data_IF_459757051413
#
_entry.id   IF_459757051413
#
_cell.length_a   1.000
_cell.length_b   1.000
_cell.length_c   1.000
_cell.angle_alpha   90.00
_cell.angle_beta   90.00
_cell.angle_gamma   90.00
#
_symmetry.space_group_name_H-M   'P 1'
#
loop_
_entity.id
_entity.type
_entity.pdbx_description
1 polymer ?
#
# COMPACT_ATOMS: atom_id res chain seq x y z
N UNK A 1 -60.19 -41.46 -30.79
CA UNK A 1 -60.42 -41.44 -29.36
C UNK A 1 -60.58 -40.25 -29.18
N UNK A 2 -61.76 -40.00 -28.42
CA UNK A 2 -61.98 -38.72 -27.71
C UNK A 2 -61.20 -39.04 -26.13
N UNK A 3 -60.80 -37.39 -25.81
CA UNK A 3 -61.46 -37.08 -24.10
C UNK A 3 -60.53 -35.12 -23.83
N UNK A 4 -61.54 -34.28 -24.62
CA UNK A 4 -62.10 -33.58 -22.92
C UNK A 4 -60.69 -32.90 -22.19
N UNK A 5 -61.01 -31.43 -22.52
CA UNK A 5 -61.51 -30.24 -21.94
C UNK A 5 -60.90 -29.96 -20.40
N UNK A 6 -60.31 -28.09 -20.95
CA UNK A 6 -60.67 -27.44 -19.20
C UNK A 6 -59.75 -27.67 -17.98
N UNK A 7 -59.40 -26.56 -17.80
CA UNK A 7 -59.19 -25.10 -17.29
C UNK A 7 -57.90 -24.64 -16.67
N UNK A 8 -57.53 -23.49 -16.54
CA UNK A 8 -57.92 -22.64 -15.55
C UNK A 8 -57.19 -21.60 -16.36
N UNK A 9 -58.11 -20.12 -15.77
CA UNK A 9 -57.83 -18.75 -15.90
C UNK A 9 -57.20 -17.89 -15.05
N UNK A 10 -56.19 -17.44 -15.53
CA UNK A 10 -56.70 -15.63 -15.55
C UNK A 10 -55.72 -14.80 -14.19
N UNK A 11 -55.33 -13.59 -14.79
CA UNK A 11 -55.18 -12.50 -13.90
C UNK A 11 -53.65 -12.31 -12.93
N UNK A 12 -53.38 -11.34 -12.53
CA UNK A 12 -52.75 -9.93 -13.27
C UNK A 12 -51.70 -9.56 -12.30
N UNK A 13 -50.96 -8.44 -12.88
CA UNK A 13 -51.07 -7.34 -12.39
C UNK A 13 -49.51 -6.97 -12.82
N UNK A 14 -50.04 -5.48 -13.50
CA UNK A 14 -50.09 -3.65 -13.62
C UNK A 14 -48.71 -3.81 -13.33
N UNK A 15 -47.74 -3.05 -13.44
CA UNK A 15 -47.04 -1.64 -13.34
C UNK A 15 -47.53 -0.74 -12.78
N UNK A 16 -47.45 -0.46 -11.72
CA UNK A 16 -48.05 0.84 -10.88
C UNK A 16 -47.01 1.39 -10.31
N UNK A 17 -46.74 2.39 -10.87
CA UNK A 17 -46.04 3.70 -10.39
C UNK A 17 -46.24 4.61 -9.17
N UNK A 18 -46.02 4.61 -8.13
CA UNK A 18 -46.25 5.51 -7.30
C UNK A 18 -45.38 6.23 -6.77
N UNK A 19 -45.22 7.54 -7.57
CA UNK A 19 -44.81 8.68 -6.56
C UNK A 19 -45.86 8.91 -5.67
N UNK A 20 -45.08 8.87 -4.56
CA UNK A 20 -45.54 9.78 -3.30
C UNK A 20 -44.86 10.28 -2.38
N UNK A 21 -44.65 11.72 -2.62
CA UNK A 21 -44.22 12.25 -1.77
C UNK A 21 -44.59 12.29 -0.33
N UNK A 22 -43.60 12.11 0.59
CA UNK A 22 -43.49 12.37 1.81
C UNK A 22 -42.53 13.15 2.70
N UNK A 23 -42.82 14.18 3.27
CA UNK A 23 -41.87 15.19 4.03
C UNK A 23 -41.03 14.70 5.00
N UNK A 24 -40.28 15.19 5.45
CA UNK A 24 -38.95 15.51 6.20
C UNK A 24 -39.70 14.87 7.64
N UNK A 25 -39.53 13.84 8.40
CA UNK A 25 -38.98 14.20 9.46
C UNK A 25 -37.82 12.85 10.27
N UNK A 26 -36.99 12.95 10.37
CA UNK A 26 -35.59 12.51 11.10
C UNK A 26 -35.73 10.78 11.28
N UNK A 27 -34.91 10.66 10.26
CA UNK A 27 -34.71 9.02 10.13
C UNK A 27 -33.60 8.47 9.64
N UNK A 28 -32.36 8.01 10.04
CA UNK A 28 -31.69 7.53 9.08
C UNK A 28 -31.57 6.76 7.89
N UNK A 29 -31.65 7.15 7.33
CA UNK A 29 -31.90 5.80 5.42
C UNK A 29 -30.50 5.39 5.49
N UNK A 30 -29.81 3.95 5.54
CA UNK A 30 -28.65 3.49 4.94
C UNK A 30 -29.46 3.17 3.64
N UNK A 31 -29.01 3.76 2.99
CA UNK A 31 -29.03 4.17 1.64
C UNK A 31 -27.55 3.07 1.31
N UNK A 32 -28.40 1.32 1.14
CA UNK A 32 -27.23 0.84 -0.20
C UNK A 32 -27.02 1.24 -1.58
N UNK A 33 -26.09 2.38 -1.43
CA UNK A 33 -25.45 3.26 -2.53
C UNK A 33 -25.16 1.99 -3.41
N UNK A 34 -25.59 2.16 -4.91
CA UNK A 34 -25.41 1.46 -6.04
C UNK A 34 -24.12 1.28 -6.49
N UNK A 35 -22.78 0.38 -6.75
CA UNK A 35 -21.92 0.54 -7.40
C UNK A 35 -21.16 1.46 -8.86
N UNK A 36 -22.48 2.18 -9.23
CA UNK A 36 -22.49 2.63 -10.29
C UNK A 36 -22.23 4.09 -10.58
N UNK A 37 -21.86 4.64 -9.18
CA UNK A 37 -21.09 5.69 -9.16
C UNK A 37 -20.10 6.77 -8.23
N UNK A 38 -19.46 5.42 -8.09
CA UNK A 38 -18.16 5.54 -7.48
C UNK A 38 -16.80 6.23 -8.24
N UNK A 39 -16.91 6.44 -10.14
CA UNK A 39 -16.17 6.65 -11.02
C UNK A 39 -15.98 8.37 -10.93
N UNK A 40 -17.73 8.54 -10.67
CA UNK A 40 -18.28 10.22 -10.86
C UNK A 40 -17.73 11.09 -9.39
N UNK A 41 -18.16 9.90 -8.38
CA UNK A 41 -17.37 10.91 -7.45
C UNK A 41 -16.01 10.73 -6.99
N UNK A 42 -14.94 10.28 -7.58
CA UNK A 42 -13.66 10.27 -7.81
C UNK A 42 -13.07 11.19 -8.51
N UNK A 43 -14.31 12.25 -9.53
CA UNK A 43 -13.96 12.71 -10.67
C UNK A 43 -14.41 14.61 -10.03
N UNK A 44 -14.98 14.43 -9.10
CA UNK A 44 -15.83 16.16 -8.07
C UNK A 44 -14.65 16.57 -6.72
N UNK A 45 -13.41 15.97 -7.16
CA UNK A 45 -12.52 15.82 -5.52
C UNK A 45 -12.45 17.24 -5.33
N UNK A 46 -11.78 17.61 -4.14
CA UNK A 46 -11.31 19.30 -3.34
C UNK A 46 -10.15 18.18 -3.20
N UNK A 47 -8.82 19.01 -3.23
CA UNK A 47 -8.07 18.99 -2.07
C UNK A 47 -7.94 18.96 -0.79
N UNK A 48 -7.16 18.06 -0.29
CA UNK A 48 -6.73 17.82 1.01
C UNK A 48 -6.82 19.03 2.04
N UNK A 49 -7.07 19.44 2.51
CA UNK A 49 -7.19 20.63 4.10
C UNK A 49 -5.84 20.46 4.78
N UNK A 50 -5.14 21.28 4.13
CA UNK A 50 -3.52 21.48 5.07
C UNK A 50 -4.41 22.10 5.99
N UNK A 51 -2.90 21.43 7.05
CA UNK A 51 -3.37 21.67 8.83
C UNK A 51 -2.37 22.89 8.60
N UNK A 52 -2.96 24.50 9.31
CA UNK A 52 -2.50 25.72 9.50
C UNK A 52 -1.53 25.85 10.70
N UNK A 53 -0.43 24.54 10.75
CA UNK A 53 0.91 24.81 11.40
C UNK A 53 2.17 25.37 10.83
N UNK A 54 2.87 26.77 11.45
CA UNK A 54 3.98 27.14 10.82
C UNK A 54 4.97 26.25 11.26
N UNK A 55 5.22 25.22 10.46
CA UNK A 55 6.01 24.09 10.24
C UNK A 55 7.85 24.71 10.17
N UNK A 56 8.13 23.70 10.86
CA UNK A 56 10.32 24.05 11.26
C UNK A 56 10.86 23.49 10.25
N UNK A 57 10.11 22.64 9.57
CA UNK A 57 10.67 21.68 8.38
C UNK A 57 9.49 21.51 7.27
N UNK A 58 9.91 21.18 5.85
CA UNK A 58 9.19 20.84 4.69
C UNK A 58 9.33 19.30 4.20
N UNK A 59 9.62 18.09 4.76
CA UNK A 59 10.24 16.92 4.12
C UNK A 59 8.76 16.36 3.78
N UNK A 60 9.37 14.54 3.06
CA UNK A 60 8.37 14.13 2.60
C UNK A 60 7.78 13.42 3.58
N UNK A 61 8.32 13.82 4.97
CA UNK A 61 7.52 12.86 5.82
C UNK A 61 6.98 13.48 6.24
N UNK A 62 7.03 15.04 6.40
CA UNK A 62 5.87 15.86 6.47
C UNK A 62 4.59 16.18 5.83
N UNK A 63 4.86 15.42 4.75
CA UNK A 63 3.93 15.30 3.73
C UNK A 63 2.97 14.24 3.66
N UNK A 64 3.51 13.20 4.50
CA UNK A 64 2.87 12.31 5.25
C UNK A 64 1.65 12.06 6.05
N UNK A 65 2.73 12.67 7.08
CA UNK A 65 1.35 13.59 7.77
C UNK A 65 0.42 14.62 7.76
N UNK A 66 0.79 15.06 6.72
CA UNK A 66 -0.36 16.04 5.87
C UNK A 66 -1.62 15.13 5.05
N UNK A 67 -1.06 13.84 4.19
CA UNK A 67 -1.88 12.50 3.71
C UNK A 67 -2.72 12.33 4.94
N UNK A 68 -2.14 11.97 6.20
CA UNK A 68 -2.54 11.11 7.31
C UNK A 68 -3.75 11.93 8.28
N UNK A 69 -3.87 13.21 7.69
CA UNK A 69 -4.81 14.24 8.79
C UNK A 69 -6.12 13.69 8.68
N UNK A 70 -7.27 13.27 7.72
CA UNK A 70 -8.19 12.81 8.06
C UNK A 70 -7.66 11.21 8.83
N UNK A 71 -6.93 10.91 8.93
CA UNK A 71 -6.60 9.65 9.84
C UNK A 71 -5.92 9.64 11.41
N UNK A 72 -6.30 10.98 11.65
CA UNK A 72 -5.81 12.00 13.04
C UNK A 72 -4.13 12.31 13.22
N UNK A 73 -3.55 12.38 12.01
CA UNK A 73 -2.70 13.39 12.20
C UNK A 73 -3.14 15.02 13.30
N UNK A 74 -2.16 15.14 13.77
CA UNK A 74 -2.14 16.03 14.42
C UNK A 74 -0.86 17.04 14.98
N UNK A 75 -1.10 18.32 14.94
CA UNK A 75 0.06 19.48 15.35
C UNK A 75 1.18 18.85 15.76
N UNK A 76 0.82 17.73 17.04
CA UNK A 76 1.68 17.22 18.23
C UNK A 76 2.62 16.21 17.24
N UNK A 77 2.18 15.67 15.84
CA UNK A 77 2.86 14.74 16.01
C UNK A 77 3.89 15.47 14.59
N UNK A 78 3.84 16.74 14.10
CA UNK A 78 4.92 17.12 13.78
C UNK A 78 5.79 17.62 14.34
N UNK A 79 5.11 18.26 15.53
CA UNK A 79 6.43 18.68 16.88
C UNK A 79 6.93 17.64 17.23
N UNK A 80 7.01 16.03 16.85
CA UNK A 80 7.42 14.83 17.73
C UNK A 80 8.31 14.47 16.25
N UNK A 81 8.26 14.76 15.07
CA UNK A 81 8.93 14.91 13.61
C UNK A 81 9.67 15.45 14.03
N UNK A 82 9.60 16.96 14.30
CA UNK A 82 10.76 17.80 14.65
C UNK A 82 11.43 17.69 15.09
N UNK A 83 11.24 17.50 16.67
CA UNK A 83 12.24 17.11 17.60
C UNK A 83 12.78 15.63 17.34
N UNK A 84 12.29 14.40 16.45
CA UNK A 84 13.39 13.87 16.21
C UNK A 84 14.59 14.04 15.63
N UNK A 85 13.91 14.52 13.66
CA UNK A 85 15.21 15.38 12.85
C UNK A 85 16.49 16.21 13.77
N UNK A 86 15.85 17.02 15.14
CA UNK A 86 16.70 17.79 15.67
C UNK A 86 18.04 16.90 16.38
N UNK A 87 17.09 16.29 16.91
CA UNK A 87 17.84 15.14 17.99
C UNK A 87 18.94 14.73 16.97
N UNK A 88 18.76 13.89 16.32
CA UNK A 88 19.19 13.23 15.02
C UNK A 88 20.21 14.63 14.40
N UNK A 89 20.35 15.46 14.26
CA UNK A 89 21.06 16.48 13.72
C UNK A 89 22.15 16.80 14.36
N UNK A 90 21.89 16.73 15.28
CA UNK A 90 22.79 16.73 16.42
C UNK A 90 23.89 15.75 16.77
N UNK A 91 22.93 14.61 16.96
CA UNK A 91 23.97 13.17 17.46
C UNK A 91 25.30 13.34 15.60
N UNK A 92 24.92 14.01 14.73
CA UNK A 92 25.55 13.66 13.26
C UNK A 92 26.89 14.46 13.88
N UNK A 93 26.44 16.00 13.92
CA UNK A 93 27.20 16.94 14.32
C UNK A 93 28.36 16.50 15.34
N UNK A 94 28.10 15.61 16.39
CA UNK A 94 28.67 15.50 17.32
C UNK A 94 30.11 14.18 16.99
N UNK A 95 29.66 13.28 15.50
CA UNK A 95 30.53 13.15 14.88
C UNK A 95 32.31 13.67 14.12
N UNK A 96 31.76 14.69 14.50
CA UNK A 96 32.80 15.64 13.93
C UNK A 96 33.36 15.37 12.30
N UNK A 97 32.54 15.17 11.65
CA UNK A 97 32.76 15.03 10.15
C UNK A 97 32.51 16.09 9.73
N UNK A 98 34.40 16.59 9.42
CA UNK A 98 35.11 18.02 8.53
C UNK A 98 34.59 17.74 7.08
N UNK A 99 34.94 16.50 6.40
CA UNK A 99 34.56 16.74 4.75
C UNK A 99 33.25 16.90 4.34
N UNK A 100 32.98 17.27 3.40
CA UNK A 100 31.91 17.67 2.65
C UNK A 100 30.96 15.64 2.30
N UNK A 101 29.67 15.87 2.66
CA UNK A 101 28.94 15.01 2.52
C UNK A 101 29.20 13.88 1.29
N UNK A 102 29.76 14.35 -0.14
CA UNK A 102 30.10 13.73 -1.26
C UNK A 102 31.44 13.37 -1.41
N UNK A 103 32.30 13.50 -0.37
CA UNK A 103 33.39 13.00 -0.21
C UNK A 103 33.43 12.08 0.76
N UNK A 104 32.29 11.39 1.85
CA UNK A 104 32.05 10.66 2.32
C UNK A 104 32.12 9.33 2.11
N UNK A 105 33.27 7.93 2.97
CA UNK A 105 33.61 7.37 2.25
C UNK A 105 32.25 6.21 3.39
N UNK A 106 32.73 4.34 3.28
CA UNK A 106 31.62 3.84 3.73
C UNK A 106 31.71 3.86 5.47
N UNK A 107 32.69 4.21 5.31
CA UNK A 107 32.66 4.16 7.15
C UNK A 107 32.21 5.75 7.78
N UNK A 108 32.18 6.70 6.99
CA UNK A 108 31.69 7.92 7.73
C UNK A 108 30.00 7.48 7.56
N UNK A 109 29.54 7.30 6.09
CA UNK A 109 28.39 7.05 5.54
C UNK A 109 27.45 6.08 6.78
N UNK A 110 28.36 5.32 7.38
CA UNK A 110 27.69 4.31 8.23
C UNK A 110 27.61 4.98 9.53
N UNK A 111 28.99 5.36 10.16
CA UNK A 111 28.59 6.58 11.31
C UNK A 111 27.42 7.62 11.47
N UNK A 112 27.42 7.99 10.79
CA UNK A 112 26.28 9.00 10.46
C UNK A 112 24.59 8.21 10.64
N UNK A 113 24.64 6.88 9.80
CA UNK A 113 23.07 6.04 9.58
C UNK A 113 23.36 5.54 11.18
N UNK A 114 24.54 4.94 11.76
CA UNK A 114 24.70 4.63 13.28
C UNK A 114 23.92 5.64 14.20
N UNK A 115 24.46 6.99 13.84
CA UNK A 115 24.00 7.66 14.63
C UNK A 115 22.38 8.39 14.60
N UNK A 116 22.01 8.14 13.78
CA UNK A 116 20.23 8.37 13.48
C UNK A 116 19.63 7.04 13.80
N UNK A 117 19.95 5.49 13.59
CA UNK A 117 19.58 4.69 14.88
C UNK A 117 20.04 4.77 16.01
N UNK A 118 20.93 5.09 16.76
CA UNK A 118 20.97 5.24 17.95
C UNK A 118 20.02 6.71 18.54
N UNK A 119 19.70 7.52 17.90
CA UNK A 119 18.98 8.53 18.64
C UNK A 119 17.74 8.07 18.26
N UNK A 120 16.71 7.24 17.50
CA UNK A 120 15.86 6.53 17.19
C UNK A 120 15.51 5.98 18.53
N UNK A 121 16.55 4.80 18.70
CA UNK A 121 16.14 3.64 19.88
C UNK A 121 16.36 4.45 21.23
N UNK A 122 17.30 5.68 21.20
CA UNK A 122 17.48 6.65 22.87
C UNK A 122 16.01 7.37 22.90
N UNK A 123 15.19 7.42 22.11
CA UNK A 123 13.87 8.39 21.86
C UNK A 123 12.88 7.27 21.62
N UNK A 124 13.19 5.82 22.32
CA UNK A 124 12.35 4.76 22.46
C UNK A 124 11.51 4.17 21.00
N UNK A 125 11.91 4.55 20.25
CA UNK A 125 11.17 4.02 18.63
C UNK A 125 11.60 2.46 18.82
N UNK A 126 10.48 1.69 18.31
CA UNK A 126 11.05 -0.03 18.39
C UNK A 126 9.88 -0.34 17.15
N UNK A 127 10.50 -1.74 16.77
CA UNK A 127 9.63 -2.69 15.70
C UNK A 127 8.45 -2.79 15.85
N UNK A 128 7.18 -2.43 15.32
CA UNK A 128 5.90 -2.68 15.33
C UNK A 128 5.37 -2.50 13.88
N UNK A 129 4.30 -2.94 13.93
CA UNK A 129 3.47 -2.74 12.42
C UNK A 129 2.36 -2.05 13.02
N UNK A 130 2.05 -0.96 12.01
CA UNK A 130 1.68 0.57 12.03
C UNK A 130 1.53 0.68 10.37
N UNK A 131 0.66 1.28 10.04
CA UNK A 131 0.54 1.84 8.53
C UNK A 131 1.05 3.24 8.04
N UNK A 132 0.45 3.95 9.64
CA UNK A 132 0.91 5.40 9.68
C UNK A 132 1.90 6.46 10.67
N UNK A 133 2.52 7.00 9.33
CA UNK A 133 3.43 8.14 10.69
C UNK A 133 2.79 8.32 12.06
N UNK A 134 1.68 9.31 12.05
CA UNK A 134 1.60 9.93 13.29
C UNK A 134 1.45 9.00 14.35
N UNK A 135 0.67 7.82 13.98
CA UNK A 135 0.25 6.59 15.26
C UNK A 135 1.77 5.90 15.90
N UNK A 136 2.69 5.91 14.18
CA UNK A 136 4.60 5.34 14.85
C UNK A 136 4.65 6.25 15.75
N UNK A 137 5.13 7.94 15.50
CA UNK A 137 5.27 8.47 16.26
C UNK A 137 5.14 8.94 17.69
N UNK A 138 3.51 9.22 17.47
CA UNK A 138 2.99 9.22 19.19
C UNK A 138 3.45 7.48 19.98
N UNK A 139 3.22 6.85 19.41
CA UNK A 139 3.77 5.49 19.92
C UNK A 139 4.74 4.98 20.28
N UNK A 140 5.30 5.81 19.77
CA UNK A 140 7.10 4.88 19.21
C UNK A 140 7.10 3.65 18.56
N UNK A 141 6.31 3.75 18.14
CA UNK A 141 6.25 1.93 17.39
C UNK A 141 5.55 1.95 15.96
N UNK A 142 6.87 1.99 15.25
CA UNK A 142 6.76 2.02 14.19
C UNK A 142 7.77 0.78 13.61
N UNK A 143 7.50 1.35 11.54
CA UNK A 143 7.48 -0.37 10.83
C UNK A 143 8.67 0.15 9.45
N UNK A 144 8.88 -0.50 9.01
CA UNK A 144 9.97 -0.49 8.00
C UNK A 144 9.80 0.97 6.82
N UNK A 145 8.39 1.42 6.61
CA UNK A 145 8.29 2.04 5.80
C UNK A 145 7.94 3.53 6.83
N UNK A 146 7.42 3.61 7.55
CA UNK A 146 7.51 4.74 8.03
C UNK A 146 8.86 4.89 9.39
N UNK A 147 9.65 4.11 9.03
CA UNK A 147 11.56 4.30 10.07
C UNK A 147 11.72 4.60 9.19
N UNK A 148 11.79 4.51 7.70
CA UNK A 148 12.91 4.63 6.52
C UNK A 148 12.21 6.22 6.12
N UNK A 149 11.08 6.90 6.57
CA UNK A 149 10.43 7.97 5.99
C UNK A 149 11.17 9.00 7.00
N UNK A 150 10.72 8.70 8.68
CA UNK A 150 12.13 9.19 9.36
C UNK A 150 13.74 9.52 9.17
N UNK A 151 14.44 8.64 8.37
CA UNK A 151 15.73 8.69 8.05
C UNK A 151 15.73 9.68 6.67
N UNK A 152 14.81 8.96 5.84
CA UNK A 152 14.83 10.09 4.40
C UNK A 152 14.46 11.72 5.25
N UNK A 153 13.63 11.88 5.81
CA UNK A 153 13.40 13.32 6.37
C UNK A 153 14.95 14.01 6.98
N UNK A 154 15.46 13.28 7.76
CA UNK A 154 16.92 13.71 8.07
C UNK A 154 17.84 13.93 7.24
N UNK A 155 17.45 12.83 5.96
CA UNK A 155 18.44 12.91 5.04
C UNK A 155 18.10 14.33 4.17
N UNK A 156 16.47 14.40 4.04
CA UNK A 156 16.31 15.99 2.92
C UNK A 156 17.22 17.08 4.09
N UNK A 157 16.64 17.05 5.21
CA UNK A 157 16.85 18.37 5.84
C UNK A 157 18.50 18.41 6.12
N UNK A 158 19.76 17.44 5.86
CA UNK A 158 21.19 17.60 5.87
C UNK A 158 21.81 17.13 4.74
N UNK A 159 20.97 17.00 3.24
CA UNK A 159 21.21 16.83 1.62
C UNK A 159 22.14 15.29 2.16
N UNK A 160 21.51 14.42 2.86
CA UNK A 160 22.52 13.18 2.55
C UNK A 160 22.30 12.62 1.29
N UNK A 161 22.55 11.64 0.66
CA UNK A 161 22.35 11.17 -0.97
C UNK A 161 21.74 9.62 -0.10
N UNK A 162 20.30 9.93 0.82
CA UNK A 162 19.82 8.88 0.98
C UNK A 162 18.39 8.73 0.07
N UNK A 163 18.27 7.35 -0.54
CA UNK A 163 16.64 7.13 -1.14
C UNK A 163 16.05 5.78 -0.51
N UNK A 164 14.99 6.03 -0.29
CA UNK A 164 14.57 4.75 0.16
C UNK A 164 14.07 3.55 -1.03
N UNK A 165 13.97 2.68 -0.60
CA UNK A 165 14.26 1.29 -1.82
C UNK A 165 13.28 0.31 -1.51
N UNK A 166 12.38 -0.28 -2.52
CA UNK A 166 11.27 -0.93 -2.17
C UNK A 166 11.44 -2.13 -2.50
N UNK A 167 11.53 -3.23 -1.45
CA UNK A 167 11.40 -4.51 -1.54
C UNK A 167 9.89 -5.22 -1.79
N UNK A 168 9.79 -6.43 -2.08
CA UNK A 168 8.51 -7.14 -1.79
C UNK A 168 7.63 -6.91 -0.67
N UNK A 169 6.87 -6.35 0.09
CA UNK A 169 6.40 -6.02 1.33
C UNK A 169 7.66 -5.65 2.24
N UNK A 170 8.50 -4.92 2.01
CA UNK A 170 9.20 -4.29 2.96
C UNK A 170 10.01 -2.73 1.89
N UNK A 171 10.50 -1.98 2.93
CA UNK A 171 11.50 -0.78 2.57
C UNK A 171 12.56 -0.66 3.48
N UNK A 172 13.56 -0.06 2.96
CA UNK A 172 14.77 0.18 3.81
C UNK A 172 15.66 1.42 2.86
N UNK A 173 16.16 1.82 3.51
CA UNK A 173 17.01 3.15 2.89
C UNK A 173 19.11 3.00 2.16
N UNK A 174 19.27 3.62 1.01
CA UNK A 174 20.41 3.40 0.44
C UNK A 174 20.66 4.67 0.46
N UNK A 175 22.09 4.44 0.87
CA UNK A 175 23.39 5.71 0.88
C UNK A 175 23.65 5.67 -0.44
N UNK A 176 24.18 6.82 -1.14
CA UNK A 176 25.11 6.63 -2.59
C UNK A 176 25.87 6.94 -2.63
N UNK A 177 26.54 6.83 -3.85
CA UNK A 177 28.11 7.30 -3.54
C UNK A 177 28.37 7.69 -5.36
N UNK A 178 29.23 7.91 -5.42
CA UNK A 178 29.61 8.23 -6.82
C UNK A 178 29.96 7.07 -7.77
N UNK A 179 30.10 6.57 -7.08
CA UNK A 179 31.08 4.98 -7.41
C UNK A 179 30.10 3.81 -7.10
N UNK A 180 29.14 4.11 -6.44
CA UNK A 180 28.26 2.58 -5.70
C UNK A 180 27.28 3.15 -4.31
N UNK A 181 26.86 1.81 -4.17
CA UNK A 181 25.82 2.22 -2.88
C UNK A 181 25.96 1.29 -2.02
N UNK A 182 25.54 1.31 -0.63
CA UNK A 182 24.97 0.40 0.11
C UNK A 182 23.87 0.41 0.81
N UNK A 183 23.14 -0.33 1.15
CA UNK A 183 21.84 -0.35 2.12
C UNK A 183 21.91 -0.45 3.35
N UNK A 184 20.99 0.26 3.97
CA UNK A 184 20.91 0.18 4.95
C UNK A 184 19.58 -0.13 5.91
N UNK A 185 19.48 -1.35 6.63
CA UNK A 185 18.06 -1.66 7.52
C UNK A 185 18.23 -1.13 8.53
N UNK A 186 16.55 -0.28 8.50
CA UNK A 186 16.01 1.05 9.15
C UNK A 186 15.98 0.36 10.60
N UNK A 187 15.12 -0.86 10.65
CA UNK A 187 14.76 -1.43 11.41
C UNK A 187 15.22 -1.97 12.80
N UNK A 188 16.66 -2.43 12.39
CA UNK A 188 17.89 -3.39 12.61
C UNK A 188 18.71 -2.77 12.97
N UNK A 189 19.53 -1.51 12.26
CA UNK A 189 20.05 -0.64 12.08
C UNK A 189 21.55 -1.08 11.67
N UNK A 190 21.52 -2.21 10.40
CA UNK A 190 22.56 -3.02 9.45
C UNK A 190 22.74 -2.19 8.13
N UNK A 191 23.93 -3.08 7.74
CA UNK A 191 24.17 -3.32 6.23
C UNK A 191 23.69 -4.24 5.52
N UNK A 192 23.10 -4.25 4.87
CA UNK A 192 22.72 -5.73 4.13
C UNK A 192 23.07 -5.19 2.53
N UNK A 193 23.66 -6.32 2.13
CA UNK A 193 23.78 -7.03 0.88
C UNK A 193 22.60 -7.07 -0.14
N UNK A 194 22.66 -7.02 -1.68
CA UNK A 194 21.41 -6.58 -2.55
C UNK A 194 21.32 -8.23 -2.13
N UNK A 195 21.93 -9.10 -2.43
CA UNK A 195 21.84 -10.26 -2.83
C UNK A 195 20.41 -11.06 -1.62
N UNK A 196 20.97 -10.63 -0.54
CA UNK A 196 20.21 -11.39 0.90
C UNK A 196 19.22 -10.77 0.68
N UNK A 197 18.34 -9.65 0.07
CA UNK A 197 17.17 -9.28 -0.32
C UNK A 197 16.44 -9.97 -1.12
N UNK A 198 17.47 -10.43 -2.23
CA UNK A 198 16.61 -11.38 -3.54
C UNK A 198 16.67 -12.37 -3.11
N UNK A 199 17.55 -12.79 -2.35
CA UNK A 199 17.41 -14.57 -1.71
C UNK A 199 16.06 -14.58 -0.66
N UNK A 200 16.04 -13.68 -0.30
CA UNK A 200 15.28 -14.16 1.39
C UNK A 200 14.16 -13.63 0.86
N UNK A 201 13.91 -12.70 -0.04
CA UNK A 201 12.12 -11.81 -0.30
C UNK A 201 12.14 -12.37 -1.97
N UNK A 202 12.85 -13.66 -1.88
CA UNK A 202 12.88 -14.16 -3.48
C UNK A 202 11.78 -13.46 -5.18
N UNK A 203 13.22 -12.31 -5.11
CA UNK A 203 13.12 -11.22 -6.37
C UNK A 203 13.55 -12.01 -7.43
N UNK A 204 12.19 -11.86 -8.34
CA UNK A 204 12.91 -12.58 -9.61
C UNK A 204 13.77 -11.59 -10.25
N UNK A 205 14.54 -12.27 -11.19
CA UNK A 205 14.98 -10.89 -12.19
C UNK A 205 14.36 -10.38 -13.02
N UNK A 206 13.50 -10.51 -13.70
CA UNK A 206 12.03 -9.87 -14.45
C UNK A 206 12.07 -9.00 -13.55
N UNK A 207 11.45 -8.96 -12.72
CA UNK A 207 11.27 -7.84 -11.55
C UNK A 207 12.11 -6.49 -11.17
N UNK A 208 13.10 -6.81 -11.09
CA UNK A 208 14.35 -6.38 -10.49
C UNK A 208 14.60 -5.32 -12.05
N UNK A 209 14.91 -6.37 -13.20
CA UNK A 209 15.07 -5.33 -14.60
C UNK A 209 13.71 -4.50 -15.19
N UNK A 210 12.87 -4.93 -14.53
CA UNK A 210 11.33 -4.23 -14.73
C UNK A 210 11.35 -2.97 -13.65
N UNK A 211 12.38 -2.18 -12.86
CA UNK A 211 12.35 -1.69 -12.26
C UNK A 211 11.19 -1.54 -10.63
N UNK A 212 10.91 -2.55 -10.69
CA UNK A 212 9.68 -2.81 -9.56
C UNK A 212 10.02 -2.91 -8.22
N UNK A 213 11.36 -3.57 -7.95
CA UNK A 213 11.97 -3.67 -6.90
C UNK A 213 13.58 -3.53 -6.50
N UNK A 214 14.35 -3.12 -5.73
CA UNK A 214 15.47 -2.80 -6.06
C UNK A 214 15.87 -2.11 -6.18
N UNK A 215 14.81 -1.12 -6.89
CA UNK A 215 15.81 0.64 -7.33
C UNK A 215 14.87 1.61 -6.27
N UNK A 216 15.97 2.29 -6.28
CA UNK A 216 15.92 3.58 -5.29
C UNK A 216 14.94 4.93 -6.03
N UNK A 217 13.83 4.85 -4.85
CA UNK A 217 12.44 5.81 -5.49
C UNK A 217 13.17 7.28 -5.30
N UNK A 218 12.12 7.65 -6.20
CA UNK A 218 12.28 9.30 -6.27
C UNK A 218 10.95 9.27 -5.30
N UNK A 219 10.73 10.90 -4.94
CA UNK A 219 10.04 11.49 -3.88
C UNK A 219 8.51 10.52 -4.72
N UNK A 220 7.99 11.32 -5.85
CA UNK A 220 6.07 10.80 -5.95
C UNK A 220 6.33 9.32 -6.04
N UNK A 221 7.32 8.22 -6.45
CA UNK A 221 7.42 7.06 -5.99
C UNK A 221 6.98 6.63 -4.99
N UNK A 222 7.97 7.27 -3.47
CA UNK A 222 7.50 7.07 -2.21
C UNK A 222 6.38 7.83 -1.77
N UNK A 223 5.50 8.91 -2.28
CA UNK A 223 4.31 9.38 -2.30
C UNK A 223 3.53 8.37 -2.34
N UNK A 224 3.51 7.73 -3.46
CA UNK A 224 2.51 6.73 -4.10
C UNK A 224 2.78 5.48 -2.87
N UNK A 225 3.47 5.23 -2.58
CA UNK A 225 3.94 4.35 -1.15
C UNK A 225 2.86 4.72 0.08
N UNK A 226 2.69 6.08 -0.09
CA UNK A 226 2.09 6.62 1.39
C UNK A 226 0.58 6.82 0.81
N UNK A 227 0.22 7.18 0.09
CA UNK A 227 -1.16 7.10 -0.87
C UNK A 227 -1.74 5.08 -0.78
N UNK A 228 -0.91 4.41 -1.24
CA UNK A 228 -1.38 3.12 -1.22
C UNK A 228 -1.43 2.49 0.30
N UNK A 229 -0.84 2.82 1.66
CA UNK A 229 -1.09 2.89 3.01
C UNK A 229 -2.08 2.97 3.31
N UNK A 230 -2.32 4.67 2.95
CA UNK A 230 -3.41 5.28 3.07
C UNK A 230 -5.17 4.32 2.81
N UNK A 231 -4.48 4.24 1.30
CA UNK A 231 -6.21 3.71 0.60
C UNK A 231 -5.74 2.19 1.56
N UNK A 232 -5.20 1.21 2.02
CA UNK A 232 -5.37 0.25 2.46
C UNK A 232 -5.69 0.38 3.73
N UNK A 233 -5.57 1.15 4.77
CA UNK A 233 -6.51 1.64 5.71
C UNK A 233 -7.92 2.18 5.63
N UNK A 234 -8.37 2.46 4.90
CA UNK A 234 -9.55 2.62 4.53
C UNK A 234 -10.35 1.26 3.46
N UNK A 235 -9.82 0.86 2.79
CA UNK A 235 -10.00 -0.45 2.70
C UNK A 235 -10.69 -1.48 3.92
N UNK A 236 -9.90 -1.29 4.69
CA UNK A 236 -9.70 -2.07 5.78
C UNK A 236 -11.31 -1.41 6.75
N UNK A 237 -11.80 -0.46 6.56
CA UNK A 237 -12.99 0.76 6.94
C UNK A 237 -14.02 0.34 6.79
N UNK A 238 -13.46 -0.55 5.10
CA UNK A 238 -14.77 -0.30 4.22
C UNK A 238 -15.03 0.97 4.07
N UNK A 239 -14.37 1.65 4.00
CA UNK A 239 -14.35 2.94 3.13
C UNK A 239 -14.37 2.79 1.40
N UNK A 240 -14.54 2.26 0.90
CA UNK A 240 -14.49 1.79 -0.84
C UNK A 240 -13.66 3.14 -1.36
N UNK A 241 -14.68 4.33 -1.31
CA UNK A 241 -14.71 5.38 -2.13
C UNK A 241 -13.18 6.16 -1.69
N UNK A 242 -12.58 6.39 -0.67
CA UNK A 242 -11.29 6.50 0.04
C UNK A 242 -10.42 5.89 -0.20
N UNK A 243 -10.61 4.48 -0.16
CA UNK A 243 -9.70 3.14 -0.65
C UNK A 243 -9.12 3.67 -1.99
N UNK A 244 -10.03 3.39 -2.78
CA UNK A 244 -10.27 3.80 -4.58
C UNK A 244 -9.46 5.20 -4.69
N UNK A 245 -9.35 6.25 -4.15
CA UNK A 245 -9.21 7.42 -4.17
C UNK A 245 -7.63 7.65 -4.00
N UNK A 246 -7.23 6.91 -2.79
CA UNK A 246 -5.88 6.50 -2.64
C UNK A 246 -5.46 5.35 -3.61
N UNK A 247 -5.85 5.06 -4.06
CA UNK A 247 -5.21 3.41 -4.87
C UNK A 247 -4.94 4.20 -5.81
N UNK A 248 -5.60 4.97 -6.46
CA UNK A 248 -5.95 6.09 -8.08
C UNK A 248 -4.57 6.69 -7.91
N UNK A 249 -4.68 7.53 -6.64
CA UNK A 249 -3.21 8.58 -6.79
C UNK A 249 -1.97 8.03 -6.21
N UNK A 250 -1.34 6.90 -5.76
CA UNK A 250 -0.68 6.03 -5.99
C UNK A 250 -0.45 5.70 -7.09
N UNK A 251 -1.37 5.19 -8.00
CA UNK A 251 -1.49 4.34 -9.54
C UNK A 251 -0.84 6.14 -10.33
N UNK A 252 -1.13 7.14 -9.96
CA UNK A 252 -0.87 8.03 -10.82
C UNK A 252 0.67 8.74 -10.32
N UNK A 253 0.91 8.52 -9.28
CA UNK A 253 2.64 8.74 -8.78
C UNK A 253 3.41 7.40 -9.27
N UNK A 254 2.79 6.36 -9.03
CA UNK A 254 3.58 5.35 -9.69
C UNK A 254 2.61 4.76 -10.13
N UNK A 255 2.56 4.38 -11.35
CA UNK A 255 2.10 3.48 -12.66
C UNK A 255 2.36 1.97 -12.92
N UNK A 256 3.38 1.53 -11.91
CA UNK A 256 3.72 -0.13 -11.96
C UNK A 256 3.64 -0.39 -10.37
N UNK A 257 3.13 0.52 -9.39
CA UNK A 257 3.26 -0.16 -8.20
C UNK A 257 1.56 -0.94 -7.96
N UNK A 258 2.24 -2.16 -8.56
CA UNK A 258 1.53 -3.83 -8.64
C UNK A 258 0.52 -3.79 -6.99
N UNK A 259 1.04 -4.04 -5.92
CA UNK A 259 0.00 -3.83 -4.48
C UNK A 259 -1.13 -2.54 -4.98
N UNK A 260 -1.18 -1.57 -5.66
CA UNK A 260 -1.87 -0.57 -5.51
C UNK A 260 -2.94 -1.31 -6.37
N UNK A 261 -2.57 -1.96 -7.74
CA UNK A 261 -3.80 -2.55 -8.35
C UNK A 261 -4.73 -3.89 -7.67
N UNK A 262 -4.27 -4.51 -7.39
CA UNK A 262 -4.66 -5.98 -6.24
C UNK A 262 -5.46 -4.97 -5.33
N UNK A 263 -5.05 -3.86 -4.70
CA UNK A 263 -6.36 -3.41 -3.76
C UNK A 263 -7.15 -3.06 -3.97
N UNK A 264 -6.96 -1.58 -5.52
CA UNK A 264 -7.99 -1.54 -6.17
C UNK A 264 -9.11 -2.54 -6.66
N UNK A 265 -8.44 -3.77 -6.94
CA UNK A 265 -9.60 -4.81 -7.73
C UNK A 265 -10.26 -5.28 -6.29
N UNK A 266 -9.61 -5.60 -5.02
CA UNK A 266 -10.13 -5.67 -3.78
C UNK A 266 -11.58 -4.72 -3.59
N UNK A 267 -11.04 -3.42 -3.84
CA UNK A 267 -12.09 -2.24 -3.45
C UNK A 267 -13.16 -2.50 -4.13
N UNK A 268 -13.14 -2.72 -5.44
CA UNK A 268 -13.82 -3.01 -7.08
C UNK A 268 -14.88 -4.15 -6.60
N UNK A 269 -14.27 -5.40 -6.05
CA UNK A 269 -15.16 -6.64 -6.17
C UNK A 269 -16.16 -6.52 -4.65
N UNK A 270 -15.75 -5.52 -3.62
CA UNK A 270 -16.07 -5.34 -2.24
C UNK A 270 -17.41 -4.10 -2.69
N UNK A 271 -17.59 -3.84 -3.90
CA UNK A 271 -18.45 -3.24 -3.95
C UNK A 271 -19.73 -3.74 -5.60
N UNK A 272 -19.40 -5.18 -5.36
CA UNK A 272 -20.02 -5.91 -6.19
C UNK A 272 -19.85 -5.84 -7.60
N UNK A 273 -18.46 -5.01 -7.81
CA UNK A 273 -18.24 -5.41 -9.35
C UNK A 273 -16.83 -6.08 -9.60
N UNK A 274 -17.13 -7.71 -9.55
CA UNK A 274 -16.21 -8.33 -9.89
C UNK A 274 -15.59 -8.03 -11.39
N UNK A 275 -16.27 -7.76 -12.34
CA UNK A 275 -15.98 -7.72 -13.86
C UNK A 275 -14.44 -6.65 -13.62
N UNK A 276 -14.65 -4.83 -12.98
CA UNK A 276 -13.74 -4.30 -12.92
C UNK A 276 -12.48 -4.75 -11.73
N UNK A 277 -13.04 -5.50 -10.85
CA UNK A 277 -11.91 -6.21 -10.59
C UNK A 277 -11.02 -7.10 -10.48
N UNK A 278 -11.31 -7.83 -11.77
CA UNK A 278 -10.77 -8.93 -12.90
C UNK A 278 -9.65 -8.15 -13.30
N UNK A 279 -10.38 -6.95 -14.21
CA UNK A 279 -9.44 -5.85 -15.00
C UNK A 279 -8.41 -5.53 -13.83
N UNK A 280 -8.40 -5.34 -12.94
CA UNK A 280 -7.49 -4.35 -12.19
C UNK A 280 -6.66 -5.45 -11.39
N UNK A 281 -6.99 -7.22 -11.12
CA UNK A 281 -6.18 -7.97 -10.92
C UNK A 281 -5.23 -8.34 -12.16
N UNK A 282 -5.69 -8.39 -13.40
CA UNK A 282 -4.96 -8.53 -15.10
C UNK A 282 -3.76 -7.61 -15.03
N UNK A 283 -4.27 -6.27 -14.63
CA UNK A 283 -3.01 -5.05 -14.75
C UNK A 283 -1.94 -5.70 -13.51
N UNK A 284 -2.57 -5.63 -12.34
CA UNK A 284 -1.13 -6.14 -11.31
C UNK A 284 -0.77 -7.28 -11.83
N UNK A 285 -0.75 -8.64 -12.69
CA UNK A 285 -0.20 -9.60 -12.82
C UNK A 285 0.40 -9.39 -13.69
N UNK A 286 0.06 -8.27 -14.92
CA UNK A 286 0.82 -8.15 -16.38
C UNK A 286 1.95 -7.46 -16.03
N UNK A 287 2.04 -6.33 -14.53
CA UNK A 287 3.33 -5.64 -14.45
C UNK A 287 4.37 -6.50 -13.20
N UNK A 288 3.54 -7.41 -12.25
CA UNK A 288 4.01 -8.64 -11.44
C UNK A 288 4.02 -10.29 -11.74
N UNK A 289 4.24 -10.65 -12.74
CA UNK A 289 3.84 -11.77 -13.03
C UNK A 289 4.01 -13.17 -11.38
N UNK A 290 4.89 -12.78 -10.73
CA UNK A 290 4.73 -13.57 -9.44
C UNK A 290 3.97 -12.47 -8.28
N UNK A 291 3.42 -12.18 -8.41
CA UNK A 291 2.10 -11.23 -7.94
C UNK A 291 1.42 -12.55 -7.11
N UNK A 292 0.75 -13.65 -6.24
CA UNK A 292 0.20 -14.30 -6.02
C UNK A 292 -1.15 -14.54 -5.82
N UNK A 293 -1.31 -12.97 -4.60
CA UNK A 293 -2.30 -12.19 -4.16
C UNK A 293 -3.66 -11.92 -5.52
N UNK A 294 -3.03 -11.28 -6.73
CA UNK A 294 -3.60 -10.85 -7.84
C UNK A 294 -4.55 -12.07 -8.63
N UNK A 295 -3.61 -13.41 -8.58
CA UNK A 295 -4.51 -14.38 -9.45
C UNK A 295 -4.89 -15.14 -8.12
N UNK A 296 -4.91 -14.88 -6.52
CA UNK A 296 -6.15 -15.79 -5.98
C UNK A 296 -7.18 -14.90 -6.05
N UNK A 297 -6.96 -13.39 -6.35
CA UNK A 297 -8.13 -12.46 -6.07
C UNK A 297 -8.39 -12.58 -7.36
N UNK A 298 -8.04 -12.44 -8.18
CA UNK A 298 -8.52 -12.79 -10.04
C UNK A 298 -9.72 -14.06 -9.81
N UNK A 299 -8.81 -15.53 -9.43
CA UNK A 299 -9.87 -16.63 -9.21
C UNK A 299 -10.84 -16.42 -8.04
N UNK A 300 -11.02 -16.09 -7.80
CA UNK A 300 -12.08 -15.55 -6.56
C UNK A 300 -13.49 -15.07 -7.27
N UNK A 301 -12.71 -13.98 -8.07
CA UNK A 301 -14.19 -12.90 -8.72
C UNK A 301 -14.21 -13.64 -10.07
N UNK A 302 -13.99 -14.67 -10.59
CA UNK A 302 -14.06 -15.49 -11.89
C UNK A 302 -14.62 -16.54 -11.34
N UNK A 303 -14.77 -17.50 -10.32
CA UNK A 303 -15.51 -17.82 -9.67
C UNK A 303 -17.10 -17.68 -9.06
N UNK A 304 -16.96 -16.68 -8.91
CA UNK A 304 -18.17 -15.74 -8.03
C UNK A 304 -19.15 -15.38 -9.41
N UNK A 305 -18.52 -15.13 -10.60
CA UNK A 305 -18.92 -14.80 -11.78
C UNK A 305 -19.54 -15.95 -12.47
N UNK A 306 -19.00 -17.46 -12.26
CA UNK A 306 -19.28 -18.31 -12.49
C UNK A 306 -18.77 -18.98 -13.71
N UNK A 307 -17.37 -18.38 -14.03
CA UNK A 307 -16.43 -18.46 -15.31
C UNK A 307 -15.53 -19.56 -14.64
N UNK A 308 -15.83 -20.79 -14.52
CA UNK A 308 -15.05 -21.62 -14.31
C UNK A 308 -13.74 -22.47 -15.16
N UNK A 309 -13.90 -21.74 -16.65
CA UNK A 309 -12.92 -21.75 -17.45
C UNK A 309 -12.13 -21.09 -17.40
N UNK A 310 -12.38 -19.63 -16.90
CA UNK A 310 -11.30 -18.57 -16.78
C UNK A 310 -10.71 -18.66 -15.75
N UNK A 311 -11.07 -19.48 -14.87
CA UNK A 311 -10.25 -20.01 -13.48
C UNK A 311 -9.69 -20.91 -13.37
N UNK A 312 -9.78 -21.90 -14.43
CA UNK A 312 -8.86 -22.88 -14.06
C UNK A 312 -8.17 -22.43 -15.43
N UNK A 313 -7.90 -21.83 -16.17
CA UNK A 313 -7.26 -20.92 -16.87
C UNK A 313 -6.34 -20.25 -16.32
N UNK A 314 -6.59 -19.86 -14.92
CA UNK A 314 -5.50 -18.83 -13.73
C UNK A 314 -4.78 -19.77 -13.25
N UNK A 315 -5.28 -20.88 -12.88
CA UNK A 315 -4.50 -22.04 -12.57
C UNK A 315 -3.37 -22.61 -13.08
N UNK A 316 -3.82 -23.14 -14.31
CA UNK A 316 -2.76 -23.28 -15.40
C UNK A 316 -1.52 -22.58 -15.47
N UNK A 317 -1.84 -21.17 -15.46
CA UNK A 317 -1.15 -20.19 -15.91
C UNK A 317 0.03 -20.27 -14.54
N UNK A 318 -0.62 -20.37 -13.27
CA UNK A 318 0.10 -20.45 -12.08
C UNK A 318 1.44 -20.94 -12.12
N UNK A 319 0.25 -22.59 -12.42
CA UNK A 319 1.56 -24.13 -12.76
C UNK A 319 2.33 -24.04 -13.45
N UNK A 320 2.24 -23.35 -14.80
CA UNK A 320 3.26 -23.25 -16.28
C UNK A 320 4.42 -22.27 -15.83
N UNK A 321 4.00 -20.69 -14.58
CA UNK A 321 4.91 -20.20 -14.52
C UNK A 321 6.47 -21.14 -13.55
N UNK A 322 6.59 -22.10 -13.28
CA UNK A 322 7.04 -22.48 -12.50
C UNK A 322 7.36 -21.93 -11.40
N UNK A 323 6.29 -21.13 -10.47
CA UNK A 323 6.29 -21.15 -9.30
C UNK A 323 6.32 -22.14 -8.58
N UNK A 324 7.39 -23.02 -8.90
CA UNK A 324 7.12 -24.53 -8.74
C UNK A 324 7.15 -25.01 -7.23
N UNK A 325 7.27 -24.25 -6.27
CA UNK A 325 7.23 -24.40 -4.82
C UNK A 325 6.41 -23.99 -3.87
N UNK A 326 5.12 -23.08 -4.54
CA UNK A 326 4.23 -22.42 -3.91
C UNK A 326 3.12 -23.08 -3.77
N UNK A 327 2.67 -24.30 -2.65
CA UNK A 327 1.80 -24.56 -1.95
C UNK A 327 1.06 -23.74 -1.56
N UNK A 328 1.79 -22.70 -0.92
CA UNK A 328 1.02 -21.69 -0.13
C UNK A 328 -0.38 -21.14 -1.40
N UNK A 329 -0.09 -21.18 -2.54
CA UNK A 329 -1.20 -20.38 -3.26
C UNK A 329 -1.67 -21.96 -4.14
N UNK A 330 -1.55 -22.67 -3.77
CA UNK A 330 -2.30 -23.89 -4.38
C UNK A 330 -3.04 -24.33 -3.22
N UNK A 331 -2.56 -24.23 -1.82
CA UNK A 331 -3.88 -24.09 -0.53
C UNK A 331 -4.33 -22.86 -0.50
N UNK A 332 -4.28 -21.59 -0.66
CA UNK A 332 -4.73 -20.24 -0.32
C UNK A 332 -5.95 -20.56 -1.09
N UNK A 333 -5.67 -20.65 -2.68
CA UNK A 333 -6.98 -21.01 -3.37
C UNK A 333 -7.73 -22.50 -3.17
N UNK A 334 -7.45 -23.01 -2.86
CA UNK A 334 -8.16 -24.61 -2.41
C UNK A 334 -9.19 -24.17 -1.12
N UNK A 335 -8.34 -23.55 -0.03
CA UNK A 335 -8.58 -22.92 1.34
C UNK A 335 -9.75 -22.31 0.98
N UNK A 336 -9.86 -21.09 -0.03
CA UNK A 336 -10.84 -19.59 -0.13
C UNK A 336 -11.58 -20.78 -1.53
N UNK A 337 -11.56 -21.72 -2.00
CA UNK A 337 -12.40 -22.41 -2.76
C UNK A 337 -13.94 -23.22 -1.51
N UNK A 338 -13.03 -23.27 -0.88
CA UNK A 338 -14.05 -23.89 0.81
C UNK A 338 -14.50 -22.57 1.14
N UNK A 339 -13.97 -21.53 1.18
CA UNK A 339 -14.99 -20.09 1.90
C UNK A 339 -14.86 -18.50 0.98
N UNK A 340 -15.78 -18.99 -0.30
CA UNK A 340 -15.51 -17.91 -1.19
C UNK A 340 -15.93 -16.59 -0.65
N UNK A 341 -16.33 -16.06 0.52
CA UNK A 341 -16.46 -14.89 0.97
C UNK A 341 -15.26 -14.13 1.42
N UNK A 342 -13.92 -14.55 1.37
CA UNK A 342 -12.86 -13.70 1.88
C UNK A 342 -11.48 -13.28 0.70
N UNK A 343 -11.87 -12.05 0.62
CA UNK A 343 -10.57 -11.61 -0.04
C UNK A 343 -9.49 -11.25 0.46
N UNK A 344 -8.21 -11.37 0.31
CA UNK A 344 -6.85 -10.57 1.02
C UNK A 344 -6.47 -9.34 0.34
N UNK A 345 -6.33 -8.19 1.50
CA UNK A 345 -5.98 -7.14 0.82
C UNK A 345 -4.33 -7.29 0.71
N UNK A 346 -3.74 -7.00 -0.06
CA UNK A 346 -2.27 -7.01 -0.08
C UNK A 346 -2.23 -5.81 1.26
N UNK A 347 -1.33 -6.10 2.34
CA UNK A 347 -0.91 -5.20 2.89
C UNK A 347 0.63 -5.27 2.46
N UNK A 348 1.53 -3.96 3.24
CA UNK A 348 3.01 -4.34 2.98
C UNK A 348 3.23 -5.29 3.82
N UNK A 349 3.21 -5.87 4.67
CA UNK A 349 3.14 -6.36 6.16
C UNK A 349 4.12 -8.12 6.14
N UNK A 350 5.51 -7.64 6.08
CA UNK A 350 5.60 -9.28 6.59
C UNK A 350 6.69 -8.90 7.93
N UNK A 351 6.66 -10.05 9.04
CA UNK A 351 7.80 -10.24 10.26
C UNK A 351 9.13 -9.89 9.79
N UNK A 352 10.13 -9.58 10.54
CA UNK A 352 11.45 -9.00 10.33
C UNK A 352 12.49 -10.83 9.20
N UNK A 353 12.11 -10.01 7.91
CA UNK A 353 12.97 -11.49 7.38
C UNK A 353 14.68 -11.43 6.76
N UNK A 354 15.21 -10.03 8.00
CA UNK A 354 15.97 -9.90 8.04
C UNK A 354 16.50 -9.89 9.79
#
# INVERSE_FOLDING_TARGET
MKNTLTSIVGKSLTVLGLASAVSLNSGCIITFQSPLNLEARLAEEQPPKHLSVSRRYDTTAHQFLDLESELGATDDDYIVLDDVIDKAKEAIRELKLEKPVADYDNYEALSVLKAIDKTLKREGFSYKKNLLLNEGLKTKKIDCDNTSMIYLAIGEELNLPLKMVLAPRHSFIRWHFSDGYFNWETTIGKNVIRNVYVSNLNISEQAINNGLYLKSLDKKEVLAIQHFNIGTIWLEKNDYEKAAQNFNEALILNPKLTPAYNNLGITWYSIDNPEKAIQKYDLAIEFDPNCLEAYANKWIALTTLGRFTDANNVMNKVDKLGINNRPDLRQLIEHLSEDKSILRPVKRDWPSVL
#
